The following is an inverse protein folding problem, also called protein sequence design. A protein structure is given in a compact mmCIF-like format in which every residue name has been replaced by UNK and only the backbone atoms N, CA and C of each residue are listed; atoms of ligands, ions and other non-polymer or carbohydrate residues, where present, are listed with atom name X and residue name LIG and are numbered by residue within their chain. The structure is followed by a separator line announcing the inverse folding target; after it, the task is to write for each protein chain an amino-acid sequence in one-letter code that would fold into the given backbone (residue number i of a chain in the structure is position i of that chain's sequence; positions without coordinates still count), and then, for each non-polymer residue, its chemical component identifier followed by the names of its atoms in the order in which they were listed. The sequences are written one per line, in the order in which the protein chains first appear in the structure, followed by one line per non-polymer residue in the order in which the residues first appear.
data_IF_345145082825
#
_entry.id   IF_345145082825
#
_cell.length_a   1.000
_cell.length_b   1.000
_cell.length_c   1.000
_cell.angle_alpha   90.00
_cell.angle_beta   90.00
_cell.angle_gamma   90.00
#
_symmetry.space_group_name_H-M   'P 1'
#
loop_
_entity.id
_entity.type
_entity.pdbx_description
1 polymer ?
#
# COMPACT_ATOMS: atom_id res chain seq x y z
N UNK A 1 16.94 1.37 -0.98
CA UNK A 1 16.34 0.45 -0.50
C UNK A 1 15.63 -0.04 -0.96
N UNK A 2 15.70 -1.26 -1.69
CA UNK A 2 14.89 -1.97 -3.02
C UNK A 2 14.09 -2.62 -1.82
N UNK A 3 12.74 -2.09 -2.73
CA UNK A 3 11.42 -1.99 -2.70
C UNK A 3 11.42 -3.52 -3.54
N UNK A 4 11.32 -4.70 -3.47
CA UNK A 4 10.81 -5.59 -4.41
C UNK A 4 9.97 -6.67 -3.68
N UNK A 5 9.95 -6.39 -2.05
CA UNK A 5 8.93 -7.22 -1.74
C UNK A 5 7.41 -6.80 -1.75
N UNK A 6 6.66 -7.56 -2.24
CA UNK A 6 5.08 -7.38 -2.11
C UNK A 6 4.67 -8.39 -1.47
N UNK A 7 3.20 -8.39 -1.34
CA UNK A 7 2.31 -8.58 -0.32
C UNK A 7 0.83 -9.00 -0.91
N UNK A 8 -0.03 -10.00 -1.14
CA UNK A 8 -1.29 -9.93 -1.56
C UNK A 8 -2.01 -9.62 -0.50
N UNK A 9 -3.42 -8.78 -0.82
CA UNK A 9 -4.27 -8.20 0.16
C UNK A 9 -4.83 -9.24 0.14
N UNK A 10 -5.74 -10.50 -0.66
CA UNK A 10 -6.09 -11.39 -0.14
C UNK A 10 -5.64 -12.31 0.34
N UNK A 11 -4.59 -13.09 0.67
CA UNK A 11 -4.17 -14.40 0.85
C UNK A 11 -2.86 -13.75 2.32
N UNK A 12 -2.46 -12.64 2.28
CA UNK A 12 -1.62 -11.84 2.60
C UNK A 12 0.51 -12.90 3.05
N UNK A 13 0.36 -13.73 1.46
CA UNK A 13 1.58 -14.03 1.17
C UNK A 13 2.69 -12.58 1.08
N UNK A 14 3.66 -13.29 0.98
CA UNK A 14 4.42 -12.52 0.43
C UNK A 14 5.40 -12.97 -0.85
N UNK A 15 5.51 -11.92 -2.12
CA UNK A 15 6.38 -12.45 -3.04
C UNK A 15 6.95 -11.19 -3.61
N UNK A 16 7.70 -11.68 -4.14
CA UNK A 16 8.25 -10.64 -5.36
C UNK A 16 8.08 -10.53 -6.42
N UNK A 17 7.09 -11.56 -7.11
CA UNK A 17 6.35 -11.21 -8.24
C UNK A 17 5.55 -9.92 -8.52
N UNK A 18 4.78 -9.46 -9.43
CA UNK A 18 3.58 -8.60 -9.09
C UNK A 18 2.03 -9.23 -8.96
N UNK A 19 2.23 -10.32 -9.72
CA UNK A 19 1.09 -11.50 -9.14
C UNK A 19 0.89 -12.29 -8.26
N UNK A 20 -0.50 -12.62 -7.30
CA UNK A 20 0.17 -13.63 -6.55
C UNK A 20 0.11 -15.21 -7.11
N UNK A 21 0.99 -15.96 -6.97
CA UNK A 21 0.77 -17.66 -7.05
C UNK A 21 -0.13 -18.28 -7.05
N UNK A 22 -1.12 -17.57 -5.48
CA UNK A 22 -2.08 -18.67 -5.12
C UNK A 22 -3.60 -18.27 -5.67
N UNK A 23 -3.59 -17.16 -5.57
CA UNK A 23 -5.51 -16.52 -5.85
C UNK A 23 -5.10 -15.96 -7.30
N UNK A 24 -3.94 -15.43 -8.16
CA UNK A 24 -3.55 -15.03 -8.88
C UNK A 24 -3.68 -12.84 -8.92
N UNK A 25 -4.30 -12.61 -7.77
CA UNK A 25 -4.55 -11.38 -7.53
C UNK A 25 -3.11 -10.18 -7.91
N UNK A 26 -3.37 -9.42 -8.16
CA UNK A 26 -2.14 -7.99 -7.89
C UNK A 26 -2.02 -7.81 -6.46
N UNK A 27 -0.51 -7.92 -6.61
CA UNK A 27 0.35 -8.11 -5.04
C UNK A 27 0.83 -6.13 -5.40
N UNK A 28 0.49 -5.99 -3.69
CA UNK A 28 0.86 -4.38 -3.36
C UNK A 28 2.23 -4.48 -2.69
N UNK A 29 3.28 -3.49 -2.93
CA UNK A 29 4.07 -3.06 -2.31
C UNK A 29 3.88 -3.71 -0.78
N UNK A 30 4.70 -4.40 -0.14
CA UNK A 30 4.65 -4.79 1.30
C UNK A 30 5.03 -3.58 2.30
N UNK A 31 6.09 -2.75 1.82
CA UNK A 31 6.40 -1.75 2.80
C UNK A 31 5.60 -0.57 2.75
N UNK A 32 5.34 0.11 3.72
CA UNK A 32 4.82 1.62 3.85
C UNK A 32 5.43 2.60 3.26
N UNK A 33 4.70 3.65 3.02
CA UNK A 33 5.12 4.90 2.24
C UNK A 33 6.23 5.97 3.22
N UNK A 34 7.13 5.89 2.76
CA UNK A 34 7.88 7.10 3.75
C UNK A 34 7.59 8.45 4.09
N UNK A 35 7.72 8.13 5.51
CA UNK A 35 7.53 9.27 6.14
C UNK A 35 8.15 10.77 5.83
N UNK A 36 7.52 11.75 6.54
CA UNK A 36 8.14 13.25 5.84
C UNK A 36 7.59 14.29 7.10
N UNK A 37 8.43 14.51 8.09
CA UNK A 37 8.32 15.02 9.42
C UNK A 37 7.82 16.93 8.67
N UNK A 38 7.92 17.82 7.54
CA UNK A 38 7.10 18.60 7.06
C UNK A 38 6.05 18.07 6.52
N UNK A 39 5.80 16.64 5.86
CA UNK A 39 4.10 16.35 5.19
C UNK A 39 3.50 17.37 4.29
N UNK A 40 4.13 17.87 3.84
CA UNK A 40 3.16 18.71 2.43
C UNK A 40 1.82 18.88 2.14
N UNK A 41 1.54 17.34 2.10
CA UNK A 41 0.38 16.96 1.61
C UNK A 41 -0.61 16.61 2.77
N UNK A 42 0.09 16.66 3.86
CA UNK A 42 -0.72 15.90 4.94
C UNK A 42 -2.42 16.31 4.91
N UNK A 43 -2.76 17.35 5.35
CA UNK A 43 -4.07 18.27 4.85
C UNK A 43 -5.00 17.48 4.11
N UNK A 44 -4.00 17.42 2.92
CA UNK A 44 -5.30 16.66 1.67
C UNK A 44 -5.27 15.26 2.18
N UNK A 45 -4.49 14.39 2.49
CA UNK A 45 -4.38 13.15 3.20
C UNK A 45 -5.52 12.89 4.12
N UNK A 46 -5.61 13.45 5.16
CA UNK A 46 -6.77 13.82 6.20
C UNK A 46 -8.08 14.13 5.73
N UNK A 47 -7.95 14.71 4.77
CA UNK A 47 -9.60 15.38 3.87
C UNK A 47 -9.85 14.06 3.23
N UNK A 48 -9.22 13.32 2.39
CA UNK A 48 -9.82 12.50 1.33
C UNK A 48 -10.36 11.35 2.19
N UNK A 49 -8.92 10.94 3.59
CA UNK A 49 -9.51 9.78 4.52
C UNK A 49 -11.03 9.92 5.16
N UNK A 50 -11.39 11.48 5.46
CA UNK A 50 -12.71 11.73 5.64
C UNK A 50 -13.64 11.60 5.05
N UNK A 51 -13.72 12.01 3.86
CA UNK A 51 -13.99 11.56 2.67
C UNK A 51 -14.70 10.27 2.31
N UNK A 52 -13.75 9.08 2.32
CA UNK A 52 -13.58 7.68 1.88
C UNK A 52 -14.64 6.90 3.41
N UNK A 53 -14.50 7.04 4.19
CA UNK A 53 -15.02 7.40 5.60
C UNK A 53 -16.69 7.36 5.35
N UNK A 54 -16.65 8.56 5.13
CA UNK A 54 -17.88 9.15 5.55
C UNK A 54 -18.78 8.60 4.00
N UNK A 55 -18.92 7.64 3.50
CA UNK A 55 -19.62 6.84 2.66
C UNK A 55 -19.36 5.26 2.76
#
# INVERSE_FOLDING_TARGET
MSNRIRRCPHDRRYTLSPVCPVCGRSCRPAHPARFSPEDRYGSYRRTVRRWNTSQ
#
